data_IF_306982549186
#
_entry.id   IF_306982549186
#
_cell.length_a   1.000
_cell.length_b   1.000
_cell.length_c   1.000
_cell.angle_alpha   90.00
_cell.angle_beta   90.00
_cell.angle_gamma   90.00
#
_symmetry.space_group_name_H-M   'P 1'
#
loop_
_entity.id
_entity.type
_entity.pdbx_description
1 polymer ?
#
# COMPACT_ATOMS: atom_id res chain seq x y z
N UNK A 1 -5.54 -19.22 30.03
CA UNK A 1 -6.40 -18.82 28.85
C UNK A 1 -6.37 -19.61 27.47
N UNK A 2 -7.08 -19.96 26.91
CA UNK A 2 -6.95 -20.94 26.01
C UNK A 2 -6.47 -19.87 24.67
N UNK A 3 -5.70 -20.59 23.84
CA UNK A 3 -5.48 -19.72 22.71
C UNK A 3 -6.31 -19.29 21.52
N UNK A 4 -6.83 -18.41 20.74
CA UNK A 4 -8.27 -18.05 20.34
C UNK A 4 -7.80 -19.12 19.19
N UNK A 5 -9.18 -19.72 18.29
CA UNK A 5 -9.11 -20.38 17.20
C UNK A 5 -9.05 -19.32 15.87
N UNK A 6 -9.98 -18.03 15.93
CA UNK A 6 -10.23 -17.46 14.98
C UNK A 6 -9.06 -15.54 15.36
N UNK A 7 -8.60 -15.24 13.98
CA UNK A 7 -8.31 -14.21 14.84
C UNK A 7 -8.30 -13.45 13.00
N UNK A 8 -9.00 -12.13 12.95
CA UNK A 8 -9.70 -11.23 11.98
C UNK A 8 -8.69 -9.77 12.12
N UNK A 9 -7.99 -9.19 10.96
CA UNK A 9 -7.11 -8.40 10.99
C UNK A 9 -7.66 -7.70 9.68
N UNK A 10 -8.09 -6.03 10.03
CA UNK A 10 -8.32 -5.29 8.58
C UNK A 10 -6.70 -4.46 8.78
N UNK A 11 -6.36 -5.01 7.51
CA UNK A 11 -5.19 -4.60 6.69
C UNK A 11 -5.77 -2.85 5.91
N UNK A 12 -4.86 -2.25 6.48
CA UNK A 12 -5.31 -0.60 5.39
C UNK A 12 -4.00 -0.85 3.94
N UNK A 13 -4.60 -0.10 2.96
CA UNK A 13 -3.76 0.96 1.61
C UNK A 13 -2.73 1.83 2.36
N UNK A 14 -1.43 1.84 1.28
CA UNK A 14 -0.62 2.86 1.98
C UNK A 14 -0.86 3.87 0.46
N UNK A 15 -0.52 4.85 0.64
CA UNK A 15 -0.11 6.00 -0.45
C UNK A 15 1.42 6.72 -0.36
N UNK A 16 1.83 6.72 -1.48
CA UNK A 16 3.09 7.72 -1.76
C UNK A 16 2.90 8.68 -1.91
N UNK A 17 3.37 9.57 -0.74
CA UNK A 17 2.67 10.89 -0.59
C UNK A 17 4.13 11.46 -1.58
N UNK A 18 4.71 10.79 -1.39
CA UNK A 18 6.45 11.57 -2.40
C UNK A 18 7.27 10.09 -2.65
N UNK A 19 7.69 9.81 -4.47
CA UNK A 19 8.66 8.63 -4.19
C UNK A 19 9.45 9.27 -5.13
N UNK A 20 10.88 9.21 -5.39
CA UNK A 20 12.13 9.69 -5.49
C UNK A 20 12.56 7.81 -6.03
N UNK A 21 12.69 7.82 -7.36
CA UNK A 21 14.18 6.55 -7.56
C UNK A 21 15.50 6.61 -7.57
N UNK A 22 16.07 6.52 -6.87
CA UNK A 22 17.77 6.86 -7.04
C UNK A 22 18.40 6.12 -8.09
N UNK A 23 19.50 5.40 -7.89
CA UNK A 23 20.33 4.55 -8.63
C UNK A 23 20.06 2.94 -8.33
N UNK A 24 20.62 2.28 -9.39
CA UNK A 24 20.33 0.68 -9.51
C UNK A 24 21.80 -0.05 -8.38
N UNK A 25 20.86 -0.83 -6.83
CA UNK A 25 21.77 -1.26 -6.06
C UNK A 25 22.18 -2.46 -7.21
N UNK A 26 23.23 -3.02 -6.52
CA UNK A 26 24.10 -4.34 -6.55
C UNK A 26 23.27 -5.15 -6.80
N UNK A 27 22.20 -5.28 -5.42
CA UNK A 27 21.38 -6.52 -5.88
C UNK A 27 19.86 -6.59 -6.82
N UNK A 28 20.27 -5.78 -7.14
CA UNK A 28 19.41 -5.25 -8.68
C UNK A 28 18.44 -4.40 -7.96
N UNK A 29 17.77 -4.55 -7.15
CA UNK A 29 16.66 -3.01 -6.67
C UNK A 29 16.96 -1.79 -7.04
N UNK A 30 16.37 -0.77 -6.81
CA UNK A 30 16.57 0.76 -6.76
C UNK A 30 16.91 1.38 -5.41
N UNK A 31 18.05 2.36 -5.58
CA UNK A 31 17.45 3.08 -4.17
C UNK A 31 16.45 3.88 -3.95
N UNK A 32 15.72 3.79 -3.00
CA UNK A 32 14.02 4.46 -2.77
C UNK A 32 14.35 5.53 -1.82
N UNK A 33 13.51 6.66 -2.02
CA UNK A 33 13.40 7.32 -1.15
C UNK A 33 11.83 7.99 -1.10
N UNK A 34 10.91 7.64 -0.07
CA UNK A 34 9.47 7.38 -0.21
C UNK A 34 8.64 7.98 1.30
N UNK A 35 7.79 8.62 1.48
CA UNK A 35 6.98 9.31 2.33
C UNK A 35 5.82 8.42 2.18
N UNK A 36 5.59 7.21 2.89
CA UNK A 36 4.31 6.33 3.01
C UNK A 36 3.30 7.22 4.12
N UNK A 37 2.03 6.51 3.95
CA UNK A 37 0.85 6.97 4.49
C UNK A 37 -0.38 5.97 4.43
N UNK A 38 -0.64 5.58 5.73
CA UNK A 38 -1.44 4.87 5.63
C UNK A 38 -2.90 5.16 5.53
N UNK A 39 -3.69 4.56 4.76
CA UNK A 39 -5.14 4.69 5.01
C UNK A 39 -6.26 4.16 5.02
N UNK A 40 -6.99 4.84 5.17
CA UNK A 40 -9.04 4.17 5.81
C UNK A 40 -9.44 2.64 4.71
N UNK A 41 -8.88 2.50 3.57
CA UNK A 41 -9.10 1.48 3.09
C UNK A 41 -8.52 0.49 3.10
N UNK A 42 -9.05 -0.40 3.39
CA UNK A 42 -9.00 -2.08 4.11
C UNK A 42 -9.17 -2.84 3.65
N UNK A 43 -8.53 -4.39 3.47
CA UNK A 43 -8.48 -5.60 3.08
C UNK A 43 -9.24 -6.18 4.39
N UNK A 44 -10.16 -7.32 4.81
CA UNK A 44 -9.80 -8.24 5.64
C UNK A 44 -9.29 -9.57 5.55
N UNK A 45 -8.85 -9.74 6.60
CA UNK A 45 -8.33 -11.02 6.77
C UNK A 45 -8.77 -12.19 7.72
N UNK A 46 -9.09 -13.55 7.34
CA UNK A 46 -9.11 -13.74 8.72
C UNK A 46 -8.43 -15.17 8.87
N UNK A 47 -7.84 -15.29 9.68
CA UNK A 47 -6.87 -16.63 10.06
C UNK A 47 -7.98 -17.81 10.65
N UNK A 48 -7.65 -18.85 11.06
CA UNK A 48 -8.24 -19.75 11.52
C UNK A 48 -7.30 -21.43 12.01
N UNK A 49 -7.11 -21.36 12.88
CA UNK A 49 -6.31 -22.59 13.01
C UNK A 49 -7.21 -24.42 12.51
N UNK A 50 -6.25 -24.67 11.88
CA UNK A 50 -6.52 -25.88 11.16
C UNK A 50 -5.50 -27.25 12.06
N UNK A 51 -5.96 -28.03 12.01
CA UNK A 51 -5.19 -29.74 12.47
C UNK A 51 -4.41 -29.62 11.51
N UNK A 52 -4.24 -29.40 10.32
CA UNK A 52 -3.30 -29.31 9.05
C UNK A 52 -3.46 -28.64 8.24
N UNK A 53 -2.30 -28.39 7.35
CA UNK A 53 -2.51 -28.22 5.71
C UNK A 53 -2.91 -26.38 5.96
N UNK A 54 -2.81 -25.98 4.66
CA UNK A 54 -2.74 -24.14 4.65
C UNK A 54 -3.63 -24.05 3.61
N UNK A 55 -4.10 -23.39 3.67
CA UNK A 55 -5.46 -22.47 2.39
C UNK A 55 -5.68 -21.26 2.55
N UNK A 56 -6.10 -20.95 0.95
CA UNK A 56 -6.51 -19.38 1.34
C UNK A 56 -7.93 -19.37 0.37
N UNK A 57 -8.86 -18.71 1.14
CA UNK A 57 -9.94 -18.15 0.13
C UNK A 57 -9.94 -16.64 0.15
N UNK A 58 -9.78 -16.79 -1.43
CA UNK A 58 -10.05 -14.84 -1.99
C UNK A 58 -11.96 -14.13 -2.58
N UNK A 59 -12.38 -13.10 -1.59
CA UNK A 59 -13.31 -13.01 -1.61
C UNK A 59 -13.07 -11.26 -2.61
N UNK A 60 -13.95 -11.31 -3.62
CA UNK A 60 -13.64 -9.21 -3.73
C UNK A 60 -15.29 -9.10 -3.67
N UNK A 61 -15.05 -7.79 -2.63
CA UNK A 61 -15.95 -6.42 -2.23
C UNK A 61 -15.43 -5.26 -3.06
N UNK A 62 -16.83 -4.76 -3.51
CA UNK A 62 -16.56 -2.97 -4.07
C UNK A 62 -16.75 -2.22 -2.76
N UNK A 63 -15.47 -1.43 -2.42
CA UNK A 63 -15.49 -0.25 -1.10
C UNK A 63 -15.32 0.88 -2.13
N UNK A 64 -15.97 1.20 -3.68
CA UNK A 64 -15.66 2.11 -3.88
C UNK A 64 -16.95 3.24 -4.09
N UNK A 65 -16.46 4.36 -3.89
CA UNK A 65 -17.96 5.62 -3.80
C UNK A 65 -18.26 5.71 -4.65
N UNK A 66 -17.54 5.38 -6.19
CA UNK A 66 -18.40 5.32 -7.61
C UNK A 66 -17.86 4.14 -8.15
N UNK A 67 -18.16 3.81 -9.17
CA UNK A 67 -17.76 2.82 -9.53
C UNK A 67 -17.33 1.38 -9.60
N UNK A 68 -17.01 0.73 -10.47
CA UNK A 68 -16.44 -1.09 -9.76
C UNK A 68 -15.26 -1.34 -10.37
N UNK A 69 -14.26 -2.25 -10.03
CA UNK A 69 -13.42 -3.21 -10.56
C UNK A 69 -14.23 -3.77 -11.42
N UNK A 70 -13.44 -4.04 -13.13
CA UNK A 70 -13.95 -5.25 -13.38
C UNK A 70 -13.82 -6.56 -13.01
N UNK A 71 -14.13 -7.63 -13.56
CA UNK A 71 -14.18 -9.01 -12.87
C UNK A 71 -12.63 -9.49 -13.01
N UNK A 72 -12.08 -9.14 -14.23
CA UNK A 72 -10.44 -9.64 -14.38
C UNK A 72 -9.66 -9.21 -13.40
N UNK A 73 -9.78 -7.86 -12.93
CA UNK A 73 -8.91 -7.39 -11.60
C UNK A 73 -9.69 -7.91 -10.74
N UNK A 74 -10.18 -9.10 -10.58
CA UNK A 74 -10.10 -10.31 -9.27
C UNK A 74 -9.40 -11.15 -9.94
N UNK A 75 -9.58 -11.71 -11.21
CA UNK A 75 -8.25 -12.96 -11.29
C UNK A 75 -6.90 -12.45 -10.52
N UNK A 76 -6.75 -11.20 -10.96
CA UNK A 76 -5.21 -10.81 -10.52
C UNK A 76 -4.59 -11.64 -8.97
N UNK A 77 -5.59 -12.06 -8.10
CA UNK A 77 -4.99 -12.18 -6.42
C UNK A 77 -5.15 -13.39 -6.44
N UNK A 78 -4.01 -14.46 -6.41
CA UNK A 78 -4.07 -15.90 -6.39
C UNK A 78 -4.55 -16.24 -5.31
N UNK A 79 -5.39 -17.46 -5.12
CA UNK A 79 -5.67 -18.18 -3.80
C UNK A 79 -5.26 -19.67 -3.80
N UNK A 80 -3.32 -19.16 -3.07
CA UNK A 80 -2.57 -20.49 -2.73
C UNK A 80 -1.35 -19.83 -3.08
N UNK A 81 0.10 -20.83 -3.28
CA UNK A 81 1.01 -20.08 -3.11
C UNK A 81 1.74 -19.32 -3.60
N UNK A 82 1.04 -18.30 -4.58
CA UNK A 82 1.87 -17.37 -5.50
C UNK A 82 1.25 -16.33 -4.13
N UNK A 83 0.50 -16.10 -3.41
CA UNK A 83 -0.13 -15.29 -2.50
C UNK A 83 0.73 -15.03 -2.04
N UNK A 84 0.81 -13.56 -1.60
CA UNK A 84 1.79 -13.26 -0.04
C UNK A 84 1.40 -13.21 1.23
N UNK A 85 -0.02 -13.32 1.51
CA UNK A 85 -0.76 -13.61 2.66
C UNK A 85 -0.75 -15.26 2.70
N UNK A 86 -0.86 -16.19 1.96
CA UNK A 86 -0.41 -17.66 1.76
C UNK A 86 1.00 -17.75 2.38
N UNK A 87 1.89 -16.95 1.80
CA UNK A 87 3.28 -17.08 2.05
C UNK A 87 4.08 -16.87 3.34
N UNK A 88 3.21 -15.77 3.94
CA UNK A 88 3.15 -14.71 4.93
C UNK A 88 2.61 -15.74 6.53
N UNK A 89 1.33 -16.08 6.09
CA UNK A 89 1.08 -17.80 7.13
C UNK A 89 1.72 -18.75 7.17
N UNK A 90 2.64 -19.08 6.28
CA UNK A 90 3.52 -20.23 6.66
C UNK A 90 4.47 -20.15 7.02
N UNK A 91 5.45 -18.57 6.49
CA UNK A 91 6.75 -17.92 7.34
C UNK A 91 6.14 -17.89 8.67
N UNK A 92 4.71 -17.39 9.35
CA UNK A 92 5.10 -17.23 10.60
C UNK A 92 4.59 -18.15 11.50
N UNK A 93 3.97 -19.01 10.89
CA UNK A 93 3.57 -20.54 11.28
C UNK A 93 5.61 -21.45 11.72
N UNK A 94 5.88 -21.16 10.84
CA UNK A 94 7.39 -21.66 10.98
C UNK A 94 8.07 -21.45 12.39
N UNK A 95 8.52 -19.77 12.23
CA UNK A 95 8.49 -19.04 13.11
C UNK A 95 8.15 -18.79 14.36
N UNK A 96 6.58 -19.36 14.28
CA UNK A 96 6.19 -19.65 15.96
C UNK A 96 5.99 -20.82 16.66
N UNK A 97 6.48 -21.71 15.87
CA UNK A 97 6.52 -23.48 16.06
C UNK A 97 5.36 -24.08 15.75
N UNK A 98 4.57 -23.53 15.14
CA UNK A 98 2.57 -23.69 15.00
C UNK A 98 2.78 -25.41 14.81
N UNK A 99 2.18 -25.93 15.07
CA UNK A 99 2.11 -27.83 15.34
C UNK A 99 0.49 -27.51 14.40
N UNK A 100 0.44 -28.02 13.26
CA UNK A 100 -1.19 -27.42 12.50
C UNK A 100 -0.71 -26.97 11.23
N UNK A 101 -2.57 -26.50 11.08
CA UNK A 101 -2.23 -25.69 9.53
C UNK A 101 -2.89 -24.63 9.53
N UNK A 102 -3.30 -23.86 9.09
CA UNK A 102 -4.11 -22.23 8.98
C UNK A 102 -4.94 -22.31 7.37
N UNK A 103 -5.75 -22.28 8.49
CA UNK A 103 -7.11 -21.62 6.95
C UNK A 103 -7.24 -20.04 6.95
N UNK A 104 -7.24 -18.95 5.92
CA UNK A 104 -7.15 -17.62 5.43
C UNK A 104 -8.17 -17.55 4.76
N UNK A 105 -9.01 -16.61 5.38
CA UNK A 105 -10.50 -15.95 4.32
C UNK A 105 -10.27 -14.79 4.08
N UNK A 106 -10.04 -14.02 3.36
CA UNK A 106 -9.18 -12.86 2.61
C UNK A 106 -10.62 -12.33 1.63
N UNK A 107 -10.84 -11.21 1.98
CA UNK A 107 -11.97 -9.99 1.33
C UNK A 107 -11.06 -8.94 1.00
N UNK A 108 -10.97 -8.94 -0.32
CA UNK A 108 -10.23 -7.82 -0.98
C UNK A 108 -11.14 -6.83 -1.61
N UNK A 109 -10.90 -5.77 -0.87
CA UNK A 109 -11.40 -4.28 -1.42
C UNK A 109 -10.43 -3.03 -1.75
N UNK A 110 -8.78 -3.29 -1.63
CA UNK A 110 -7.74 -2.85 -2.00
C UNK A 110 -7.60 -2.98 -3.90
N UNK A 111 -7.84 -2.34 -4.56
CA UNK A 111 -7.23 -2.40 -6.12
C UNK A 111 -5.90 -3.32 -6.19
N UNK A 112 -5.95 -4.32 -6.75
CA UNK A 112 -4.40 -5.31 -6.87
C UNK A 112 -3.87 -4.24 -8.07
N UNK A 113 -2.88 -4.35 -7.92
CA UNK A 113 -1.60 -3.70 -9.00
C UNK A 113 -2.21 -2.14 -9.23
N UNK A 114 -2.84 -1.32 -8.13
CA UNK A 114 -3.09 -0.33 -8.40
C UNK A 114 -1.66 0.83 -7.87
N UNK A 115 -1.03 0.16 -7.06
CA UNK A 115 0.31 1.22 -6.30
C UNK A 115 -0.45 1.64 -4.84
N UNK A 116 -1.24 0.57 -4.59
CA UNK A 116 -1.69 0.67 -3.14
C UNK A 116 -1.90 -0.18 -1.73
N UNK A 117 -0.17 -1.24 -1.86
CA UNK A 117 0.22 -1.89 -1.15
C UNK A 117 -0.61 -3.32 -0.70
N UNK A 118 -2.24 -3.11 -1.33
CA UNK A 118 -2.81 -4.13 -0.58
C UNK A 118 -2.50 -5.92 -0.48
N UNK A 119 -1.11 -6.03 -1.10
CA UNK A 119 -1.18 -7.61 -1.54
C UNK A 119 0.14 -7.55 0.11
N UNK A 120 1.08 -6.19 0.47
CA UNK A 120 1.61 -5.86 1.57
C UNK A 120 0.93 -6.09 2.47
N UNK A 121 0.18 -5.48 2.65
CA UNK A 121 -0.87 -5.53 3.74
C UNK A 121 -1.38 -6.68 4.09
N UNK A 122 -2.09 -7.47 3.10
CA UNK A 122 -2.87 -9.21 3.30
C UNK A 122 -1.46 -9.34 3.80
N UNK A 123 -0.22 -9.55 3.17
CA UNK A 123 0.79 -10.50 4.03
C UNK A 123 1.29 -9.86 5.47
N UNK A 124 1.03 -8.58 5.95
CA UNK A 124 1.33 -8.00 7.33
C UNK A 124 0.32 -8.50 8.23
N UNK A 125 -1.44 -8.93 7.78
CA UNK A 125 -2.45 -9.66 8.49
C UNK A 125 -1.97 -10.53 8.91
N UNK A 126 -1.86 -11.28 7.76
CA UNK A 126 -1.23 -12.76 7.81
C UNK A 126 -0.15 -13.26 8.89
N UNK A 127 0.67 -12.28 8.84
CA UNK A 127 1.90 -12.74 9.79
C UNK A 127 1.13 -12.02 11.05
N UNK A 128 0.56 -11.84 11.43
CA UNK A 128 0.36 -10.90 12.73
C UNK A 128 -0.84 -11.54 13.21
N UNK A 129 -1.94 -12.20 12.03
CA UNK A 129 -2.44 -13.03 12.62
C UNK A 129 -2.33 -14.49 13.12
N UNK A 130 -1.21 -15.17 12.38
CA UNK A 130 -0.44 -16.69 12.90
C UNK A 130 -0.07 -16.33 14.03
N UNK A 131 0.78 -15.03 14.38
CA UNK A 131 1.47 -14.66 15.35
C UNK A 131 0.58 -15.00 16.30
N UNK A 132 -0.92 -14.22 16.40
CA UNK A 132 -1.84 -14.07 17.67
C UNK A 132 -2.31 -15.56 17.79
N UNK A 133 -2.77 -16.34 16.42
CA UNK A 133 -3.48 -17.95 16.78
C UNK A 133 -2.63 -18.77 17.76
N UNK A 134 -1.49 -18.51 17.58
CA UNK A 134 0.05 -19.12 18.09
C UNK A 134 0.27 -18.63 19.77
N UNK A 135 -0.34 -17.44 20.06
CA UNK A 135 0.04 -16.92 21.32
C UNK A 135 1.48 -16.15 21.54
N UNK A 136 2.04 -15.80 20.33
CA UNK A 136 3.23 -15.89 19.93
C UNK A 136 3.81 -14.25 20.33
N UNK A 137 4.31 -13.62 21.19
CA UNK A 137 5.00 -12.54 21.03
C UNK A 137 6.10 -12.18 20.31
N UNK A 138 6.08 -11.55 19.19
CA UNK A 138 7.21 -11.49 18.43
C UNK A 138 7.53 -9.86 18.28
N UNK A 139 8.40 -9.59 18.16
CA UNK A 139 8.77 -8.20 18.67
C UNK A 139 8.67 -7.64 17.12
N UNK A 140 8.42 -6.14 17.25
CA UNK A 140 8.46 -5.37 16.02
C UNK A 140 9.53 -5.36 15.16
N UNK A 141 10.79 -5.60 15.39
CA UNK A 141 11.82 -5.55 14.73
C UNK A 141 11.98 -7.33 13.91
N UNK A 142 11.68 -7.85 14.54
CA UNK A 142 11.29 -9.05 14.11
C UNK A 142 10.77 -9.32 12.74
N UNK A 143 9.25 -8.94 13.32
CA UNK A 143 8.28 -8.78 12.38
C UNK A 143 8.65 -7.83 11.04
N UNK A 144 9.06 -6.49 11.49
CA UNK A 144 9.99 -6.17 10.23
C UNK A 144 10.65 -7.10 9.08
N UNK A 145 11.72 -8.00 9.90
CA UNK A 145 12.66 -8.60 9.20
C UNK A 145 11.66 -9.38 8.25
N UNK A 146 10.95 -10.58 9.28
CA UNK A 146 10.07 -11.70 8.45
C UNK A 146 9.35 -11.06 7.32
N UNK A 147 8.47 -9.31 7.38
CA UNK A 147 8.26 -8.72 6.23
C UNK A 147 8.65 -8.38 4.84
N UNK A 148 10.34 -8.01 5.84
CA UNK A 148 11.38 -7.53 4.41
C UNK A 148 11.72 -8.86 3.15
N UNK A 149 11.26 -9.97 4.16
CA UNK A 149 11.45 -11.16 2.91
C UNK A 149 10.91 -11.67 2.33
N UNK A 150 9.24 -10.94 2.57
CA UNK A 150 7.96 -11.05 1.74
C UNK A 150 8.16 -9.87 0.66
N UNK A 151 8.51 -9.10 1.28
CA UNK A 151 8.08 -7.45 0.48
C UNK A 151 8.77 -6.15 0.79
N UNK A 152 8.64 -5.46 -0.15
CA UNK A 152 9.73 -4.25 0.18
C UNK A 152 8.62 -3.39 1.19
N UNK A 153 7.66 -3.89 1.14
CA UNK A 153 6.27 -3.09 1.41
C UNK A 153 5.40 -3.12 2.64
N UNK A 154 5.54 -4.95 2.89
CA UNK A 154 5.79 -5.48 3.94
C UNK A 154 6.04 -4.84 5.47
N UNK A 155 7.04 -4.28 5.54
CA UNK A 155 7.64 -3.90 6.88
C UNK A 155 6.50 -2.32 7.12
N UNK A 156 6.44 -1.45 5.93
CA UNK A 156 5.25 -0.76 6.53
C UNK A 156 4.20 -1.24 6.60
N UNK A 157 3.32 -2.16 6.04
CA UNK A 157 2.32 -2.28 6.77
C UNK A 157 2.14 -2.89 7.87
N UNK A 158 3.22 -3.27 8.45
CA UNK A 158 3.51 -4.12 9.90
C UNK A 158 3.73 -2.33 10.69
N UNK A 159 4.35 -1.82 9.91
CA UNK A 159 4.70 -0.03 11.44
C UNK A 159 3.58 0.88 11.30
N UNK A 160 2.97 0.91 10.07
CA UNK A 160 1.57 1.76 9.97
C UNK A 160 1.96 2.88 10.17
N UNK A 161 0.63 4.10 9.67
CA UNK A 161 0.90 5.41 10.14
C UNK A 161 1.45 6.10 9.34
N UNK A 162 2.41 6.93 9.37
CA UNK A 162 3.70 7.92 8.14
C UNK A 162 5.20 7.15 8.44
N UNK A 163 5.39 7.09 7.13
CA UNK A 163 7.20 6.90 7.56
C UNK A 163 7.81 7.28 6.54
N UNK A 164 9.31 7.94 6.81
CA UNK A 164 10.32 7.78 5.59
C UNK A 164 10.79 6.40 5.30
N UNK A 165 10.64 6.24 4.12
CA UNK A 165 11.11 4.47 3.50
C UNK A 165 12.67 5.14 2.72
N UNK A 166 13.80 4.25 2.76
CA UNK A 166 15.09 4.56 2.17
C UNK A 166 15.12 3.03 1.92
N UNK A 167 16.44 3.02 1.12
CA UNK A 167 16.85 1.57 0.42
C UNK A 167 16.16 1.36 -0.79
N UNK A 168 15.22 0.03 -0.48
CA UNK A 168 14.24 -0.40 -0.99
C UNK A 168 13.00 0.03 -0.84
N UNK A 169 12.86 1.08 -0.13
CA UNK A 169 11.64 1.29 0.86
C UNK A 169 11.66 0.13 2.10
N UNK A 170 11.93 -0.19 2.48
CA UNK A 170 12.12 -1.53 3.35
C UNK A 170 13.01 -0.38 5.25
N UNK A 171 13.83 0.18 4.76
CA UNK A 171 14.59 1.06 6.04
C UNK A 171 13.62 2.05 6.30
N UNK A 172 12.28 1.86 7.64
CA UNK A 172 11.90 2.97 7.75
C UNK A 172 12.23 3.45 9.18
N UNK A 173 11.70 5.02 8.79
CA UNK A 173 11.61 6.29 10.41
C UNK A 173 10.15 6.25 10.40
N UNK A 174 9.51 6.36 11.22
CA UNK A 174 8.42 6.38 11.65
C UNK A 174 8.61 7.66 11.81
N UNK A 175 7.39 8.61 11.43
CA UNK A 175 7.35 9.97 10.78
C UNK A 175 5.67 10.30 11.81
N UNK A 176 6.11 11.68 13.03
CA UNK A 176 4.88 12.23 13.37
C UNK A 176 4.08 12.63 12.72
N UNK A 177 2.53 12.12 12.65
CA UNK A 177 1.54 12.47 12.19
C UNK A 177 0.71 13.41 12.71
N UNK A 178 0.72 14.32 11.20
CA UNK A 178 -0.08 15.57 11.58
C UNK A 178 -1.42 15.91 11.43
N UNK A 179 -2.14 16.56 11.33
CA UNK A 179 -3.87 16.90 10.93
C UNK A 179 -3.70 15.60 10.10
N UNK A 180 -5.18 14.60 10.84
CA UNK A 180 -5.80 13.83 9.67
C UNK A 180 -5.92 14.35 7.92
N UNK A 181 -5.57 14.16 6.47
CA UNK A 181 -6.63 14.18 5.93
C UNK A 181 -7.29 13.57 4.94
N UNK A 182 -7.97 13.83 4.70
CA UNK A 182 -9.01 12.90 3.29
C UNK A 182 -8.50 13.35 1.79
N UNK A 183 -8.27 12.32 0.97
CA UNK A 183 -7.93 11.78 -0.32
C UNK A 183 -8.94 11.11 -0.85
N UNK A 184 -9.00 11.37 -2.25
CA UNK A 184 -9.63 10.68 -3.48
C UNK A 184 -8.76 9.85 -3.82
N UNK A 185 -9.20 8.54 -4.50
CA UNK A 185 -7.98 7.95 -5.12
C UNK A 185 -9.19 7.55 -6.23
N UNK A 186 -8.57 7.86 -7.38
CA UNK A 186 -9.06 7.49 -9.00
C UNK A 186 -7.99 6.36 -9.27
N UNK A 187 -8.78 5.00 -9.57
CA UNK A 187 -7.94 4.14 -10.39
C UNK A 187 -8.87 3.90 -11.72
N UNK A 188 -8.00 4.00 -12.89
CA UNK A 188 -8.04 4.01 -14.06
C UNK A 188 -8.17 2.79 -14.29
N UNK A 189 -8.43 2.00 -16.03
CA UNK A 189 -8.66 0.64 -16.55
C UNK A 189 -7.55 0.00 -16.67
N UNK A 190 -6.44 1.28 -17.36
CA UNK A 190 -4.53 0.83 -17.21
C UNK A 190 -4.38 0.64 -16.41
N UNK A 191 -3.66 -0.27 -16.13
CA UNK A 191 -2.08 -1.32 -15.31
C UNK A 191 -1.06 -0.89 -15.70
N UNK A 192 -0.15 -0.60 -14.73
CA UNK A 192 1.62 -0.99 -15.05
C UNK A 192 1.84 -1.60 -13.86
N UNK A 193 2.32 -2.68 -14.37
CA UNK A 193 3.15 -3.96 -13.61
C UNK A 193 4.64 -3.51 -13.10
N UNK A 194 4.17 -3.24 -11.96
CA UNK A 194 5.55 -2.65 -11.08
C UNK A 194 6.94 -2.93 -11.79
N UNK A 195 7.46 -4.29 -11.71
CA UNK A 195 8.68 -4.64 -12.98
C UNK A 195 8.71 -4.32 -14.44
N UNK A 196 7.47 -3.63 -14.66
CA UNK A 196 7.46 -2.78 -16.04
C UNK A 196 7.68 -1.28 -15.79
N UNK A 197 7.26 -0.81 -14.86
CA UNK A 197 7.61 0.43 -14.55
C UNK A 197 9.21 0.79 -14.33
N UNK A 198 9.57 -0.17 -12.99
CA UNK A 198 10.91 0.24 -13.40
C UNK A 198 11.83 -0.05 -14.29
N UNK A 199 11.39 -0.69 -15.49
CA UNK A 199 12.22 -1.47 -16.52
C UNK A 199 11.91 0.12 -17.38
N UNK A 200 10.70 0.54 -17.64
CA UNK A 200 10.51 1.95 -17.96
C UNK A 200 11.29 3.06 -17.36
N UNK A 201 11.77 3.40 -16.20
CA UNK A 201 12.22 3.98 -15.56
C UNK A 201 13.62 4.12 -15.89
N UNK A 202 14.10 2.04 -16.11
CA UNK A 202 15.78 3.06 -16.48
C UNK A 202 16.19 3.11 -17.65
N UNK A 203 14.94 3.34 -18.94
CA UNK A 203 15.01 3.64 -19.39
C UNK A 203 15.29 5.42 -19.68
N UNK A 204 15.23 5.56 -19.25
CA UNK A 204 15.10 7.25 -18.65
C UNK A 204 16.23 7.60 -17.83
N UNK A 205 17.00 8.83 -18.68
CA UNK A 205 18.54 9.42 -18.05
C UNK A 205 18.08 9.99 -17.06
N UNK A 206 17.81 9.20 -15.86
CA UNK A 206 17.49 10.01 -14.50
C UNK A 206 18.51 10.48 -13.88
N UNK A 207 19.26 11.77 -13.52
CA UNK A 207 20.41 12.21 -13.50
C UNK A 207 20.67 12.28 -11.53
N UNK A 208 21.56 11.92 -11.24
CA UNK A 208 21.85 12.09 -9.94
C UNK A 208 21.33 12.77 -9.03
N UNK A 209 21.81 14.35 -10.16
CA UNK A 209 21.40 15.55 -9.15
C UNK A 209 19.95 15.54 -8.90
N UNK A 210 19.33 14.83 -9.85
CA UNK A 210 17.40 15.10 -9.50
C UNK A 210 16.94 14.11 -8.20
N UNK A 211 17.86 12.79 -8.43
CA UNK A 211 18.12 12.03 -7.44
C UNK A 211 18.29 12.64 -5.97
N UNK A 212 19.33 13.07 -6.07
CA UNK A 212 19.83 14.05 -4.31
C UNK A 212 18.82 15.03 -3.85
N UNK A 213 18.40 15.73 -5.28
CA UNK A 213 17.70 16.90 -4.93
C UNK A 213 16.05 15.98 -4.21
N UNK A 214 15.50 15.07 -4.68
CA UNK A 214 14.78 14.38 -4.02
C UNK A 214 15.18 13.58 -2.52
N UNK A 215 15.83 13.40 -2.57
CA UNK A 215 16.37 12.30 -1.13
C UNK A 215 16.23 14.04 0.10
N UNK A 216 17.20 15.02 -0.09
CA UNK A 216 16.85 16.22 0.45
C UNK A 216 15.98 16.01 1.05
N UNK A 217 14.81 16.57 0.00
CA UNK A 217 13.25 16.56 0.46
C UNK A 217 12.86 15.75 1.09
N UNK A 218 12.60 14.25 1.13
CA UNK A 218 12.49 13.45 1.70
C UNK A 218 12.58 13.35 2.85
N UNK A 219 14.50 13.77 3.05
CA UNK A 219 14.76 13.58 4.62
C UNK A 219 14.48 15.01 5.33
N UNK A 220 14.31 16.00 4.50
CA UNK A 220 14.13 17.36 5.48
C UNK A 220 12.44 17.07 6.05
N UNK A 221 10.96 16.71 4.99
CA UNK A 221 10.20 16.05 5.44
C UNK A 221 10.12 15.33 6.64
N UNK A 222 11.06 14.06 6.81
CA UNK A 222 11.59 13.22 7.84
C UNK A 222 11.66 14.00 8.82
N UNK A 223 12.30 14.89 9.38
CA UNK A 223 12.50 15.42 10.16
C UNK A 223 11.84 16.25 11.07
N UNK A 224 10.37 16.39 10.57
CA UNK A 224 10.00 17.29 11.28
C UNK A 224 8.32 16.41 11.49
N UNK A 225 7.43 16.93 12.01
CA UNK A 225 5.81 16.30 11.75
C UNK A 225 5.31 16.44 10.38
N UNK A 226 4.98 15.69 9.80
CA UNK A 226 3.87 15.52 8.52
C UNK A 226 3.52 15.86 8.21
N UNK A 227 3.55 16.86 7.06
CA UNK A 227 2.88 17.96 6.77
C UNK A 227 2.23 17.18 4.93
N UNK A 228 1.64 16.80 4.59
CA UNK A 228 1.34 16.02 3.26
C UNK A 228 1.68 16.76 2.14
N UNK A 229 1.42 18.10 2.35
CA UNK A 229 1.38 19.15 1.28
C UNK A 229 2.64 19.01 0.92
N UNK A 230 4.21 18.97 1.86
CA UNK A 230 5.20 19.60 1.59
C UNK A 230 5.58 17.72 1.01
N UNK A 231 4.92 16.78 1.81
CA UNK A 231 5.81 15.82 1.17
C UNK A 231 5.39 15.60 -0.44
N UNK A 232 3.82 15.70 -1.05
CA UNK A 232 3.63 16.26 -2.30
C UNK A 232 4.32 16.64 -3.27
N UNK A 233 5.39 17.93 -3.00
CA UNK A 233 6.43 18.42 -3.99
C UNK A 233 7.14 17.19 -3.80
N UNK A 234 7.59 16.64 -3.59
CA UNK A 234 8.60 15.81 -3.93
C UNK A 234 8.30 14.89 -5.32
N UNK A 235 6.75 14.96 -5.55
CA UNK A 235 6.27 14.11 -6.65
C UNK A 235 6.65 12.71 -6.77
N UNK A 236 6.10 11.99 -7.80
CA UNK A 236 6.70 10.35 -8.05
C UNK A 236 7.01 10.65 -9.40
N UNK A 237 8.28 9.52 -9.41
CA UNK A 237 8.88 9.36 -10.30
C UNK A 237 8.47 8.66 -11.11
N UNK A 238 7.81 7.30 -11.25
CA UNK A 238 7.72 6.61 -11.85
C UNK A 238 6.38 7.44 -13.12
N UNK A 239 5.75 9.02 -12.69
CA UNK A 239 5.44 9.67 -13.78
C UNK A 239 6.37 9.99 -14.63
N UNK A 240 6.99 10.21 -14.85
CA UNK A 240 8.02 10.26 -15.79
C UNK A 240 8.16 9.02 -16.24
N UNK A 241 8.21 7.89 -16.46
CA UNK A 241 8.33 6.52 -16.81
C UNK A 241 6.64 5.81 -17.31
N UNK A 242 6.01 6.74 -17.28
CA UNK A 242 4.78 6.23 -17.88
C UNK A 242 4.33 5.61 -19.48
N UNK A 243 5.28 6.37 -20.39
CA UNK A 243 5.12 5.76 -21.69
C UNK A 243 4.04 6.62 -22.03
N UNK A 244 3.37 5.79 -23.03
CA UNK A 244 2.04 5.89 -23.92
C UNK A 244 0.89 5.84 -22.92
N UNK A 245 1.07 5.49 -21.43
CA UNK A 245 -0.16 6.36 -20.80
C UNK A 245 -0.05 7.78 -20.26
N UNK A 246 1.33 8.25 -20.63
CA UNK A 246 1.66 10.07 -19.96
C UNK A 246 0.51 10.25 -20.03
N UNK A 247 -0.50 10.91 -21.23
CA UNK A 247 -1.68 11.17 -21.65
C UNK A 247 -2.79 10.66 -21.01
N UNK A 248 -3.44 9.93 -20.86
CA UNK A 248 -4.35 9.07 -19.88
C UNK A 248 -4.16 10.08 -18.51
N UNK A 249 -2.86 9.47 -17.81
CA UNK A 249 -1.97 10.01 -16.71
C UNK A 249 -2.89 11.55 -16.49
N UNK A 250 -2.10 12.20 -17.60
CA UNK A 250 -2.17 13.77 -17.61
C UNK A 250 -3.29 14.48 -17.57
N UNK A 251 -4.39 13.88 -18.58
CA UNK A 251 -5.75 13.78 -18.43
C UNK A 251 -6.66 13.23 -17.15
N UNK A 252 -6.24 12.48 -16.39
CA UNK A 252 -6.69 11.97 -15.34
C UNK A 252 -6.74 13.27 -14.10
N UNK A 253 -5.08 13.43 -13.83
CA UNK A 253 -4.89 14.89 -12.93
C UNK A 253 -5.55 15.91 -13.22
N UNK A 254 -5.54 16.29 -14.78
CA UNK A 254 -6.78 17.33 -15.12
C UNK A 254 -7.45 17.35 -14.49
N UNK A 255 -8.74 16.51 -14.41
CA UNK A 255 -10.03 16.15 -14.37
C UNK A 255 -9.95 16.24 -12.51
N UNK A 256 -8.58 15.65 -11.80
CA UNK A 256 -8.72 15.60 -10.34
C UNK A 256 -8.73 17.00 -9.87
N UNK A 257 -8.03 17.71 -10.66
CA UNK A 257 -7.76 19.07 -10.27
C UNK A 257 -9.37 20.30 -10.07
N UNK A 258 -9.76 19.72 -11.75
CA UNK A 258 -11.13 20.65 -12.04
C UNK A 258 -12.12 20.20 -10.94
N UNK A 259 -11.91 19.41 -10.67
CA UNK A 259 -13.07 18.58 -9.30
C UNK A 259 -12.61 19.12 -7.90
N UNK A 260 -11.52 19.99 -7.94
CA UNK A 260 -10.94 20.80 -6.85
C UNK A 260 -9.86 19.82 -5.68
N UNK A 261 -9.21 18.90 -6.37
CA UNK A 261 -8.17 18.57 -5.66
C UNK A 261 -6.56 18.79 -5.75
N UNK A 262 -6.47 18.67 -4.58
CA UNK A 262 -5.02 19.23 -4.34
C UNK A 262 -3.95 18.60 -4.99
N UNK A 263 -3.29 18.20 -5.68
CA UNK A 263 -1.41 18.06 -5.94
C UNK A 263 -1.96 16.47 -6.42
N UNK A 264 -3.15 16.41 -7.60
CA UNK A 264 -3.07 14.85 -7.64
C UNK A 264 -1.64 14.31 -8.18
N UNK A 265 -1.64 12.57 -7.91
CA UNK A 265 -0.38 12.32 -7.89
C UNK A 265 -0.22 10.73 -8.14
N UNK A 266 0.61 10.15 -8.46
CA UNK A 266 0.82 8.62 -9.06
C UNK A 266 0.69 7.97 -7.31
N UNK A 267 0.45 7.19 -6.67
CA UNK A 267 0.70 6.17 -5.93
C UNK A 267 1.90 5.04 -6.19
N UNK A 268 3.10 4.76 -5.60
CA UNK A 268 3.62 3.85 -6.08
C UNK A 268 4.00 3.56 -7.31
N UNK A 269 4.07 2.35 -8.64
CA UNK A 269 4.04 2.15 -9.68
C UNK A 269 2.86 3.05 -10.14
N UNK A 270 1.76 3.16 -9.73
CA UNK A 270 0.52 2.98 -10.30
C UNK A 270 -0.79 1.96 -10.45
N UNK A 271 -1.16 1.86 -11.10
CA UNK A 271 -2.33 3.10 -11.88
C UNK A 271 -2.69 4.12 -11.03
N UNK A 272 -3.18 3.73 -9.58
CA UNK A 272 -3.95 4.78 -8.99
C UNK A 272 -3.66 6.06 -8.57
N UNK A 273 -4.33 7.44 -9.00
CA UNK A 273 -3.76 8.87 -8.81
C UNK A 273 -4.69 9.19 -7.63
N UNK A 274 -4.14 9.61 -6.58
CA UNK A 274 -4.72 9.98 -5.65
C UNK A 274 -4.42 11.91 -5.51
N UNK A 275 -5.41 12.64 -5.37
CA UNK A 275 -5.48 14.20 -4.33
C UNK A 275 -6.01 14.49 -3.36
N UNK A 276 -5.40 15.03 -2.67
CA UNK A 276 -6.20 15.64 -1.54
C UNK A 276 -7.33 16.65 -1.27
N UNK A 277 -7.99 16.42 -0.87
CA UNK A 277 -9.08 17.15 -0.16
C UNK A 277 -8.97 18.38 0.50
N UNK A 278 -8.93 19.64 0.48
CA UNK A 278 -8.85 20.81 1.19
C UNK A 278 -9.24 20.05 2.45
N UNK A 279 -9.06 20.99 3.86
CA UNK A 279 -9.47 20.65 4.93
C UNK A 279 -11.32 20.98 4.69
N UNK A 280 -11.77 21.74 4.48
CA UNK A 280 -13.00 22.41 4.44
C UNK A 280 -14.07 21.98 3.68
N UNK A 281 -13.02 21.26 2.18
CA UNK A 281 -13.75 20.74 1.20
C UNK A 281 -14.95 19.63 1.17
N UNK A 282 -15.86 19.74 0.14
CA UNK A 282 -16.90 19.05 0.29
C UNK A 282 -16.26 17.82 -0.42
N UNK A 283 -16.42 16.67 -0.09
CA UNK A 283 -16.02 15.45 -0.33
C UNK A 283 -17.11 15.35 -1.80
N UNK A 284 -18.70 15.71 -1.39
CA UNK A 284 -19.61 14.92 -2.61
C UNK A 284 -19.73 16.27 -3.38
N UNK A 285 -18.83 17.55 -3.42
CA UNK A 285 -18.99 18.35 -4.28
C UNK A 285 -17.66 17.96 -5.23
N UNK A 286 -16.58 17.84 -4.64
CA UNK A 286 -15.61 17.28 -5.51
C UNK A 286 -15.93 15.95 -5.92
N UNK A 287 -16.65 14.97 -5.85
CA UNK A 287 -17.38 13.85 -6.55
C UNK A 287 -18.26 14.02 -7.65
N UNK A 288 -19.16 14.87 -7.61
CA UNK A 288 -20.12 15.23 -8.47
C UNK A 288 -19.35 16.55 -9.89
N UNK A 289 -18.10 17.11 -8.98
CA UNK A 289 -17.38 18.05 -10.55
C UNK A 289 -16.54 16.65 -10.98
N UNK A 290 -16.28 15.57 -10.30
CA UNK A 290 -15.24 14.61 -11.34
C UNK A 290 -16.05 14.24 -12.30
N UNK A 291 -15.62 14.30 -13.53
CA UNK A 291 -16.26 13.88 -14.80
C UNK A 291 -15.15 12.58 -15.44
N UNK A 292 -15.42 11.23 -14.89
CA UNK A 292 -14.77 9.99 -15.57
C UNK A 292 -15.12 8.91 -15.39
N UNK A 293 -14.77 7.96 -15.73
CA UNK A 293 -15.35 6.61 -15.82
C UNK A 293 -14.15 5.42 -14.69
N UNK A 294 -13.19 6.65 -13.98
CA UNK A 294 -12.60 5.56 -13.08
C UNK A 294 -13.21 4.93 -11.66
N UNK A 295 -12.92 4.20 -11.09
CA UNK A 295 -13.24 3.79 -9.95
C UNK A 295 -12.68 4.51 -8.80
N UNK A 296 -13.44 5.55 -7.99
CA UNK A 296 -13.48 5.92 -6.92
C UNK A 296 -13.33 5.54 -5.73
N UNK A 297 -12.62 6.12 -4.90
CA UNK A 297 -12.67 5.66 -3.26
C UNK A 297 -12.29 7.00 -3.04
N UNK A 298 -12.97 7.42 -1.62
CA UNK A 298 -13.33 8.47 -0.50
C UNK A 298 -11.70 7.61 0.63
N UNK A 299 -10.63 8.08 0.81
CA UNK A 299 -10.32 7.61 2.24
C UNK A 299 -9.82 8.88 3.00
N UNK A 300 -9.76 8.61 3.88
CA UNK A 300 -8.59 9.43 5.28
C UNK A 300 -7.22 8.91 5.50
N UNK A 301 -6.50 9.50 5.89
CA UNK A 301 -5.11 9.14 6.57
C UNK A 301 -5.69 8.28 7.61
N UNK A 302 -4.71 6.80 8.21
CA UNK A 302 -5.29 6.43 9.17
C UNK A 302 -3.66 6.63 10.02
N UNK A 303 -3.67 6.25 11.28
CA UNK A 303 -2.16 6.07 12.31
C UNK A 303 -2.14 4.65 12.46
N UNK A 304 -2.62 3.58 12.42
CA UNK A 304 -2.02 2.02 12.44
C UNK A 304 -2.88 1.82 11.03
N UNK A 305 -2.35 0.66 10.24
CA UNK A 305 -2.21 -0.09 9.09
C UNK A 305 -3.27 -1.51 9.52
N UNK A 306 -2.84 -2.06 10.36
CA UNK A 306 -3.18 -2.89 11.12
C UNK A 306 -4.37 -3.15 12.32
N UNK A 307 -5.47 -3.44 12.50
CA UNK A 307 -6.29 -4.07 13.65
C UNK A 307 -6.97 -5.28 13.91
N UNK A 308 -6.43 -5.98 14.87
CA UNK A 308 -6.47 -6.69 15.52
C UNK A 308 -7.83 -7.25 16.07
N UNK A 309 -8.73 -8.18 15.82
CA UNK A 309 -9.40 -8.41 16.56
C UNK A 309 -9.87 -10.60 16.91
N UNK A 310 -9.82 -10.86 17.76
CA UNK A 310 -10.31 -11.92 18.78
C UNK A 310 -11.58 -12.48 18.36
N UNK A 311 -11.52 -13.21 17.56
CA UNK A 311 -13.45 -13.98 17.27
C UNK A 311 -13.61 -15.12 18.54
N UNK A 312 -14.56 -14.69 19.15
CA UNK A 312 -14.73 -16.18 20.00
C UNK A 312 -15.20 -17.38 19.17
#
# INVERSE_FOLDING_TARGET
>A
MSLPRLIQVEARAKLNLGLAIGPRRPDGFHELATIFQTVSLADTLVAERRARGFSLEVRHENAAVRGALPVDACALVPAGPRNLAFRAAQLAARHAGLRGGVHLRLVKRIPAQAGLGGGSADAAAALVAVFALCGARVPLADRLALGAELGADVPFALLGGAALGLGRGDRLTKLAVGRPFRAVIAVPRWRVPTARAFRDFDRLRYGLTRWKAKLRCAKAVGSVALKPHRALRMGNAFEEALGARRSSFIGLRGRLREAGLVQPHLTGSGSAVFGLLEPHASAGKALARFRGGEVIYLVRSARRALEIRRLS
#
